data_IF_984877657116
#
_entry.id   IF_984877657116
#
_cell.length_a   1.000
_cell.length_b   1.000
_cell.length_c   1.000
_cell.angle_alpha   90.00
_cell.angle_beta   90.00
_cell.angle_gamma   90.00
#
_symmetry.space_group_name_H-M   'P 1'
#
loop_
_entity.id
_entity.type
_entity.pdbx_description
1 polymer ?
#
# COMPACT_ATOMS: atom_id res chain seq x y z
N UNK A 1 0.66 9.92 -15.92
CA UNK A 1 1.41 9.27 -16.88
C UNK A 1 2.75 8.29 -16.68
N UNK A 2 3.34 8.73 -15.22
CA UNK A 2 4.03 6.61 -15.35
C UNK A 2 3.46 6.32 -13.78
N UNK A 3 3.56 7.34 -12.44
CA UNK A 3 3.93 7.24 -11.09
C UNK A 3 2.04 6.58 -10.70
N UNK A 4 1.30 7.56 -11.97
CA UNK A 4 -0.55 7.08 -11.27
C UNK A 4 -0.68 5.58 -11.52
N UNK A 5 0.40 4.86 -13.15
CA UNK A 5 0.15 3.91 -12.96
C UNK A 5 0.53 2.76 -12.23
N UNK A 6 1.48 2.90 -11.39
CA UNK A 6 2.48 2.73 -10.27
C UNK A 6 1.54 2.57 -9.16
N UNK A 7 0.79 3.77 -8.54
CA UNK A 7 -0.40 3.65 -7.97
C UNK A 7 -1.73 3.33 -7.92
N UNK A 8 -2.21 2.86 -9.32
CA UNK A 8 -3.10 1.89 -9.85
C UNK A 8 -2.42 0.66 -9.80
N UNK A 9 -1.07 0.46 -9.83
CA UNK A 9 -0.76 -1.04 -9.78
C UNK A 9 -0.80 -1.34 -8.10
N UNK A 10 -0.15 -0.76 -7.29
CA UNK A 10 -0.45 -0.51 -5.75
C UNK A 10 -2.04 -0.60 -5.02
N UNK A 11 -2.78 -0.25 -5.98
CA UNK A 11 -4.11 -0.22 -5.11
C UNK A 11 -4.63 -1.67 -5.62
N UNK A 12 -4.64 -2.47 -6.08
CA UNK A 12 -4.81 -3.74 -6.69
C UNK A 12 -3.75 -4.75 -5.99
N UNK A 13 -2.78 -4.60 -4.95
CA UNK A 13 -2.31 -5.57 -4.54
C UNK A 13 -2.42 -5.82 -3.10
N UNK A 14 -3.91 -5.67 -2.58
CA UNK A 14 -4.08 -6.97 -1.57
C UNK A 14 -4.13 -8.14 -1.69
N UNK A 15 -3.39 -8.96 -0.73
CA UNK A 15 -3.08 -9.80 -0.86
C UNK A 15 -1.13 -10.65 -1.41
N UNK A 16 -1.02 -9.76 -2.17
CA UNK A 16 0.55 -9.89 -2.73
C UNK A 16 1.72 -9.81 -1.62
N UNK A 17 2.45 -10.52 -1.97
CA UNK A 17 3.78 -10.25 -1.25
C UNK A 17 5.00 -9.52 -1.76
N UNK A 18 5.86 -8.63 -1.72
CA UNK A 18 6.95 -7.87 -1.54
C UNK A 18 8.21 -8.38 -1.06
N UNK A 19 9.26 -8.11 -1.81
CA UNK A 19 10.67 -7.93 -1.04
C UNK A 19 10.91 -6.64 -1.46
N UNK A 20 11.53 -6.64 0.05
CA UNK A 20 12.31 -4.64 0.65
C UNK A 20 13.47 -5.10 -0.02
N UNK A 21 14.17 -4.17 -0.06
CA UNK A 21 15.57 -3.57 -0.54
C UNK A 21 16.69 -4.46 0.65
N UNK A 22 15.80 -4.20 1.77
CA UNK A 22 16.51 -4.54 3.01
C UNK A 22 16.50 -6.05 3.39
N UNK A 23 15.64 -6.48 2.44
CA UNK A 23 15.69 -8.35 2.26
C UNK A 23 14.74 -9.10 3.05
N UNK A 24 13.77 -8.06 3.50
CA UNK A 24 12.43 -8.68 4.43
C UNK A 24 11.67 -8.58 3.51
N UNK A 25 10.37 -9.54 4.15
CA UNK A 25 9.01 -9.46 3.33
C UNK A 25 7.96 -9.05 3.85
N UNK A 26 7.08 -8.28 3.11
CA UNK A 26 5.94 -7.46 2.98
C UNK A 26 4.73 -7.97 2.70
N UNK A 27 3.77 -8.03 3.10
CA UNK A 27 2.43 -8.59 2.71
C UNK A 27 1.56 -7.76 2.80
N UNK A 28 0.74 -7.23 1.45
CA UNK A 28 -0.07 -6.51 1.77
C UNK A 28 -1.62 -6.91 2.42
N UNK A 29 -1.87 -6.32 3.35
CA UNK A 29 -3.32 -6.55 3.78
C UNK A 29 -4.37 -5.70 3.45
N UNK A 30 -3.78 -4.49 3.59
CA UNK A 30 -4.60 -3.68 2.70
C UNK A 30 -3.64 -2.36 2.29
N UNK A 31 -3.98 -2.22 1.21
CA UNK A 31 -2.99 -0.90 0.45
C UNK A 31 -3.40 0.48 0.55
N UNK A 32 -4.04 0.48 1.38
CA UNK A 32 -4.73 2.09 1.95
C UNK A 32 -5.54 2.94 1.27
N UNK A 33 -5.99 4.37 1.83
CA UNK A 33 -6.85 5.25 1.01
C UNK A 33 -6.18 6.07 0.01
N UNK A 34 -6.18 6.02 -0.62
CA UNK A 34 -5.48 6.65 -2.12
C UNK A 34 -6.34 8.23 -1.64
N UNK A 35 -5.12 8.77 -1.76
CA UNK A 35 -5.14 10.50 -1.20
C UNK A 35 -5.03 11.14 -2.54
N UNK A 36 -5.58 12.50 -2.79
CA UNK A 36 -5.10 12.99 -4.07
C UNK A 36 -3.90 14.11 -3.91
N UNK A 37 -3.69 15.63 -4.28
CA UNK A 37 -2.29 15.67 -4.63
C UNK A 37 -1.66 16.46 -3.12
N UNK A 38 -2.05 15.90 -1.96
CA UNK A 38 -1.50 16.49 -0.80
C UNK A 38 -1.24 15.27 0.07
N UNK A 39 0.09 15.17 0.84
CA UNK A 39 0.63 14.12 1.79
C UNK A 39 0.86 12.50 1.08
N UNK A 40 0.97 11.54 1.43
CA UNK A 40 1.70 10.12 1.05
C UNK A 40 0.22 9.75 -0.12
N UNK A 41 0.85 9.04 -0.98
CA UNK A 41 -0.06 8.53 -2.12
C UNK A 41 -1.23 7.56 -1.13
N UNK A 42 -1.05 7.03 -0.39
CA UNK A 42 -2.07 5.76 0.61
C UNK A 42 -1.64 6.55 2.02
N UNK A 43 -3.29 6.85 2.53
CA UNK A 43 -3.15 6.17 4.46
C UNK A 43 -3.51 5.59 4.50
N UNK A 44 -3.29 4.91 6.11
CA UNK A 44 -3.81 3.91 7.13
C UNK A 44 -3.44 2.22 6.11
N UNK A 45 -2.29 2.16 5.27
CA UNK A 45 -2.49 0.72 5.10
C UNK A 45 -2.10 -0.43 5.83
N UNK A 46 -2.09 -1.33 5.36
CA UNK A 46 -2.44 -2.33 6.21
C UNK A 46 -0.88 -3.43 6.28
N UNK A 47 -0.02 -3.33 6.35
CA UNK A 47 0.62 -4.51 6.11
C UNK A 47 1.53 -5.77 7.02
N UNK A 48 1.67 -6.76 6.50
CA UNK A 48 1.95 -8.04 7.45
C UNK A 48 3.57 -7.64 6.99
N UNK A 49 4.64 -7.88 8.07
CA UNK A 49 6.21 -8.05 7.81
C UNK A 49 6.73 -8.98 8.77
N UNK A 50 7.43 -10.15 7.34
CA UNK A 50 8.11 -11.41 7.84
C UNK A 50 6.92 -12.33 7.97
N UNK A 51 5.72 -12.21 8.18
CA UNK A 51 4.83 -13.10 7.96
C UNK A 51 4.58 -13.03 10.11
N UNK A 52 4.65 -12.41 10.76
CA UNK A 52 4.51 -11.94 11.82
C UNK A 52 4.22 -10.92 12.36
N UNK A 53 4.13 -9.65 11.88
CA UNK A 53 4.17 -8.50 12.69
C UNK A 53 3.11 -7.70 11.91
N UNK A 54 2.26 -7.76 12.21
CA UNK A 54 1.22 -6.09 11.52
C UNK A 54 1.56 -4.63 11.94
N UNK A 55 1.65 -3.85 10.85
CA UNK A 55 2.25 -2.96 10.86
C UNK A 55 1.07 -1.48 9.74
N UNK A 56 0.45 -0.46 10.66
CA UNK A 56 0.04 0.17 10.15
C UNK A 56 0.78 1.62 10.01
N UNK A 57 0.30 1.99 8.66
CA UNK A 57 1.41 3.65 8.45
C UNK A 57 0.49 4.11 6.98
N UNK A 58 1.32 4.85 5.97
CA UNK A 58 1.23 5.53 4.63
C UNK A 58 2.29 4.98 4.03
N UNK A 59 2.07 5.28 2.61
CA UNK A 59 2.90 4.45 1.18
C UNK A 59 2.79 5.66 0.40
N UNK A 60 4.10 5.47 0.03
CA UNK A 60 4.18 7.06 -0.89
C UNK A 60 5.12 6.19 -2.03
N UNK A 61 4.87 5.90 -3.71
CA UNK A 61 4.84 5.58 -4.75
C UNK A 61 5.46 6.40 -5.98
N UNK A 62 7.07 6.10 -5.93
CA UNK A 62 7.70 6.73 -6.67
C UNK A 62 8.25 6.06 -8.25
N UNK A 63 8.73 6.62 -9.41
CA UNK A 63 9.51 5.82 -10.21
C UNK A 63 11.09 5.61 -9.35
N UNK A 64 11.21 6.59 -9.01
CA UNK A 64 13.10 6.51 -8.43
C UNK A 64 12.84 6.75 -6.92
N UNK A 65 13.70 6.25 -6.36
CA UNK A 65 14.21 6.47 -5.08
C UNK A 65 14.67 8.38 -5.05
N UNK A 66 15.48 8.48 -5.40
CA UNK A 66 15.44 10.11 -5.79
C UNK A 66 14.58 10.80 -5.64
N UNK A 67 13.32 10.37 -6.29
CA UNK A 67 12.21 11.35 -6.18
C UNK A 67 11.66 11.93 -5.04
N UNK A 68 12.05 11.05 -3.37
CA UNK A 68 11.56 11.16 -2.49
C UNK A 68 12.26 12.53 -1.93
N UNK A 69 13.13 12.48 -1.92
CA UNK A 69 14.60 13.68 -2.24
C UNK A 69 14.32 14.85 -2.77
N UNK A 70 14.00 14.76 -3.69
CA UNK A 70 13.49 15.52 -4.58
C UNK A 70 12.34 16.50 -4.44
N UNK A 71 11.69 15.94 -3.76
CA UNK A 71 9.83 16.43 -4.01
C UNK A 71 10.32 16.80 -1.84
N UNK A 72 11.19 16.30 -1.37
CA UNK A 72 11.46 17.32 0.12
C UNK A 72 10.82 16.49 1.08
N UNK A 73 10.41 15.46 0.69
CA UNK A 73 9.58 14.47 1.89
C UNK A 73 10.59 14.21 2.93
N UNK A 74 11.85 14.02 2.97
CA UNK A 74 12.90 13.24 3.58
C UNK A 74 12.65 14.75 4.90
N UNK A 75 12.33 15.86 4.91
CA UNK A 75 11.88 17.02 5.41
C UNK A 75 10.89 17.48 6.63
N UNK A 76 9.55 16.83 5.30
CA UNK A 76 8.22 17.34 5.85
C UNK A 76 7.90 16.51 6.91
N UNK A 77 7.47 16.95 7.62
CA UNK A 77 6.88 15.60 8.64
C UNK A 77 5.25 14.90 8.17
N UNK A 78 4.63 15.84 7.43
CA UNK A 78 3.65 14.87 6.49
C UNK A 78 3.82 13.42 6.75
N UNK A 79 4.88 13.17 5.89
CA UNK A 79 5.34 11.88 4.88
C UNK A 79 6.36 10.82 6.52
N UNK A 80 6.32 11.53 7.68
CA UNK A 80 6.61 10.45 8.98
C UNK A 80 6.13 9.42 9.33
N UNK A 81 4.70 9.26 8.67
CA UNK A 81 3.67 8.00 8.92
C UNK A 81 4.16 6.96 7.70
N UNK A 82 5.02 7.18 6.66
CA UNK A 82 5.30 6.03 5.85
C UNK A 82 6.05 5.07 6.16
N UNK A 83 5.36 3.88 6.12
CA UNK A 83 6.02 2.29 6.43
C UNK A 83 6.46 2.05 5.37
N UNK A 84 6.20 2.33 3.81
CA UNK A 84 6.56 1.62 3.08
C UNK A 84 6.96 2.64 1.60
N UNK A 85 7.85 2.62 1.27
CA UNK A 85 8.27 3.50 0.00
C UNK A 85 8.53 2.40 -1.51
N UNK A 86 7.49 2.60 -2.49
CA UNK A 86 7.18 1.38 -3.91
C UNK A 86 7.92 2.53 -4.87
N UNK A 87 8.97 1.62 -5.35
CA UNK A 87 9.62 2.04 -7.02
C UNK A 87 9.08 1.20 -7.77
N UNK A 88 8.96 2.09 -8.69
CA UNK A 88 8.99 1.46 -10.19
C UNK A 88 10.10 0.85 -10.39
N UNK A 89 11.03 1.36 -10.59
CA UNK A 89 12.87 1.02 -10.56
C UNK A 89 13.77 0.99 -9.65
N UNK A 90 14.45 -0.53 -9.75
CA UNK A 90 15.58 0.18 -9.07
C UNK A 90 17.26 1.07 -9.30
N UNK A 91 17.03 1.36 -8.02
CA UNK A 91 18.51 2.83 -8.10
C UNK A 91 19.59 2.46 -7.43
N UNK A 92 20.84 3.32 -7.36
CA UNK A 92 21.62 3.14 -6.73
C UNK A 92 21.89 3.83 -5.51
N UNK A 93 20.64 4.22 -4.48
CA UNK A 93 20.48 4.38 -3.44
C UNK A 93 19.36 3.99 -2.53
N UNK A 94 19.54 3.43 -2.04
CA UNK A 94 18.08 2.68 -1.79
C UNK A 94 17.38 2.81 -0.06
N UNK A 95 17.97 3.92 0.31
CA UNK A 95 18.25 4.16 1.61
C UNK A 95 16.92 5.57 1.19
N UNK A 96 15.95 5.23 2.08
CA UNK A 96 14.49 6.41 2.18
C UNK A 96 14.91 6.79 3.70
N UNK A 97 14.68 7.97 3.96
CA UNK A 97 14.34 8.89 5.08
C UNK A 97 13.45 9.77 5.51
N UNK A 98 12.72 9.33 6.75
CA UNK A 98 11.44 10.76 7.03
C UNK A 98 12.45 11.95 7.58
N UNK A 99 11.59 12.68 8.18
CA UNK A 99 12.02 13.60 8.72
C UNK A 99 12.46 13.77 10.05
N UNK A 100 12.43 12.88 10.76
CA UNK A 100 13.19 12.06 12.19
C UNK A 100 14.49 11.17 12.00
N UNK A 101 14.52 11.08 10.34
CA UNK A 101 15.78 10.15 10.15
C UNK A 101 15.17 9.08 10.69
N UNK A 102 14.42 8.47 10.61
CA UNK A 102 14.01 6.94 10.55
C UNK A 102 13.74 6.71 9.24
N UNK A 103 14.27 5.11 8.87
CA UNK A 103 14.63 4.71 7.67
C UNK A 103 13.10 3.96 7.04
N UNK A 104 12.56 4.01 5.90
CA UNK A 104 11.53 3.58 6.04
C UNK A 104 11.64 2.39 4.43
N UNK A 105 11.30 1.34 4.47
CA UNK A 105 11.44 -0.14 4.12
C UNK A 105 10.70 0.62 2.47
N UNK A 106 11.94 0.02 1.46
CA UNK A 106 11.56 -0.09 0.26
C UNK A 106 11.32 -0.99 -0.60
N UNK A 107 10.15 -1.07 -1.49
CA UNK A 107 10.03 -2.31 -2.85
C UNK A 107 9.76 -1.86 -3.42
N UNK A 108 10.42 -2.80 -4.87
CA UNK A 108 10.19 -2.54 -6.13
C UNK A 108 9.46 -3.71 -6.78
N UNK A 109 8.26 -2.38 -7.24
CA UNK A 109 7.34 -3.50 -8.04
C UNK A 109 8.24 -3.71 -9.80
N UNK A 110 8.62 -4.43 -10.01
CA UNK A 110 9.25 -5.09 -10.99
C UNK A 110 10.24 -6.20 -11.44
N UNK A 111 10.48 -6.69 -10.39
CA UNK A 111 10.81 -8.20 -10.13
C UNK A 111 9.66 -9.15 -9.87
N UNK A 112 9.65 -9.89 -11.50
CA UNK A 112 8.63 -11.22 -11.37
C UNK A 112 7.89 -11.57 -9.83
N UNK A 113 7.22 -11.65 -9.69
CA UNK A 113 6.42 -12.15 -8.56
C UNK A 113 6.37 -13.92 -8.84
N UNK A 114 7.16 -14.50 -9.24
CA UNK A 114 7.05 -16.03 -9.37
C UNK A 114 7.57 -16.27 -7.80
N UNK A 115 7.19 -16.14 -6.61
CA UNK A 115 7.15 -16.35 -5.73
C UNK A 115 5.86 -16.74 -5.32
N UNK A 116 5.21 -18.07 -5.74
CA UNK A 116 4.24 -18.32 -5.17
C UNK A 116 2.94 -18.04 -5.12
N UNK A 117 1.88 -18.31 -5.74
CA UNK A 117 0.57 -18.16 -6.03
C UNK A 117 0.31 -19.10 -4.35
N UNK A 118 0.44 -18.89 -3.37
CA UNK A 118 0.15 -19.81 -2.00
C UNK A 118 -1.42 -19.39 -1.74
N UNK A 119 -2.27 -20.17 -2.25
CA UNK A 119 -3.57 -20.29 -2.39
C UNK A 119 -4.72 -19.14 -2.14
N UNK A 120 -5.76 -19.58 -2.97
CA UNK A 120 -6.82 -18.72 -2.71
C UNK A 120 -7.28 -18.29 -1.57
N UNK A 121 -7.22 -17.02 -1.29
CA UNK A 121 -7.69 -16.24 -0.18
C UNK A 121 -9.08 -17.34 0.12
N UNK A 122 -9.32 -17.31 1.29
CA UNK A 122 -10.48 -18.20 1.97
C UNK A 122 -11.50 -17.56 1.74
N UNK A 123 -11.95 -16.43 1.26
CA UNK A 123 -13.17 -15.62 0.90
C UNK A 123 -12.96 -15.01 -0.48
N UNK A 124 -11.80 -15.76 -1.10
CA UNK A 124 -12.09 -15.56 -2.96
C UNK A 124 -13.71 -15.61 -3.54
N UNK A 125 -14.32 -16.39 -3.02
CA UNK A 125 -15.39 -17.34 -3.23
C UNK A 125 -16.76 -16.50 -2.34
N UNK A 126 -16.48 -15.88 -1.53
CA UNK A 126 -17.66 -16.00 -0.52
C UNK A 126 -18.22 -14.54 -0.71
N UNK A 127 -17.62 -13.44 -1.58
CA UNK A 127 -17.90 -12.33 -2.14
C UNK A 127 -19.49 -12.23 -3.15
N UNK A 128 -19.60 -13.29 -3.42
CA UNK A 128 -21.42 -13.21 -4.33
C UNK A 128 -22.17 -12.43 -3.21
N UNK A 129 -21.73 -10.67 -3.17
CA UNK A 129 -22.92 -9.85 -2.67
C UNK A 129 -23.94 -10.02 -3.36
N UNK A 130 -25.16 -10.68 -2.89
CA UNK A 130 -26.48 -10.54 -3.30
C UNK A 130 -27.29 -9.28 -3.06
N UNK A 131 -27.03 -8.31 -4.12
CA UNK A 131 -27.43 -6.92 -4.07
C UNK A 131 -28.46 -6.66 -3.41
N UNK A 132 -29.29 -7.65 -3.71
CA UNK A 132 -30.82 -7.30 -3.46
C UNK A 132 -31.16 -7.50 -1.96
N UNK A 133 -30.13 -8.57 -2.07
CA UNK A 133 -30.54 -9.11 0.07
C UNK A 133 -29.98 -7.49 0.60
N UNK A 134 -28.71 -6.99 0.17
CA UNK A 134 -28.35 -6.11 0.90
C UNK A 134 -28.85 -4.88 1.26
N UNK A 135 -29.83 -5.00 -0.45
CA UNK A 135 -30.59 -3.16 -0.42
C UNK A 135 -31.90 -3.61 0.27
N UNK A 136 -32.29 -4.85 0.33
CA UNK A 136 -33.37 -5.21 1.19
C UNK A 136 -33.21 -4.81 2.09
N UNK A 137 -32.25 -5.59 2.97
CA UNK A 137 -31.39 -5.38 4.29
C UNK A 137 -31.49 -3.80 5.13
N UNK A 138 -30.45 -2.59 4.08
CA UNK A 138 -30.93 -1.68 4.26
C UNK A 138 -31.92 -0.61 4.13
N UNK A 139 -33.03 -1.01 3.33
CA UNK A 139 -34.06 -0.60 3.66
C UNK A 139 -34.88 -1.02 4.45
N UNK A 140 -34.56 -2.01 5.21
CA UNK A 140 -35.30 -2.72 6.34
C UNK A 140 -34.75 -1.60 7.33
N UNK A 141 -33.76 -1.49 7.31
CA UNK A 141 -32.87 -0.71 8.19
C UNK A 141 -33.13 0.85 8.29
N UNK A 142 -33.64 1.11 7.32
CA UNK A 142 -33.58 2.45 7.03
C UNK A 142 -34.86 2.67 8.00
N UNK A 143 -35.89 1.98 8.12
CA UNK A 143 -37.30 2.96 8.79
C UNK A 143 -37.54 3.58 10.06
N UNK A 144 -35.88 4.44 10.42
CA UNK A 144 -35.85 5.30 11.26
C UNK A 144 -35.12 6.20 10.88
N UNK A 145 -35.44 7.23 10.32
CA UNK A 145 -35.32 8.71 10.05
C UNK A 145 -36.75 9.26 9.77
N UNK A 146 -37.95 9.76 10.73
CA UNK A 146 -38.18 10.65 10.27
C UNK A 146 -37.78 11.53 10.94
#
# INVERSE_FOLDING_TARGET
MQEERLQEQWRSMAGAVLRTEQGGMVKVCYPGIARGASGPDFKDAVLETDGRRLVCGDVEVHVRASDWYAHGHDSDPAYDNVVLHVLGQLGCWSTTRTSSGREVSVAVLGLADEWDRMETLPCAGLYATDTDRVTAALRAAGHERL
#
